data_IF_879798354967
#
_entry.id   IF_879798354967
#
_cell.length_a   1.000
_cell.length_b   1.000
_cell.length_c   1.000
_cell.angle_alpha   90.00
_cell.angle_beta   90.00
_cell.angle_gamma   90.00
#
_symmetry.space_group_name_H-M   'P 1'
#
loop_
_entity.id
_entity.type
_entity.pdbx_description
1 polymer ?
#
# COMPACT_ATOMS: atom_id res chain seq x y z
N UNK A 1 -6.23 -4.89 -27.70
CA UNK A 1 -5.16 -4.76 -27.02
C UNK A 1 -5.71 -4.47 -25.64
N UNK A 2 -5.29 -3.90 -24.56
CA UNK A 2 -5.78 -2.89 -23.49
C UNK A 2 -5.17 -1.88 -24.09
N UNK A 3 -3.64 -1.97 -24.57
CA UNK A 3 -3.20 -1.07 -25.12
C UNK A 3 -3.48 0.26 -26.23
N UNK A 4 -4.18 -0.51 -27.08
CA UNK A 4 -4.64 -0.64 -28.62
C UNK A 4 -6.10 0.28 -28.08
N UNK A 5 -7.22 -0.34 -27.18
CA UNK A 5 -8.11 0.53 -26.66
C UNK A 5 -8.36 1.67 -26.03
N UNK A 6 -6.91 1.75 -25.21
CA UNK A 6 -6.90 2.81 -24.39
C UNK A 6 -6.19 3.71 -25.16
N UNK A 7 -5.39 3.77 -26.58
CA UNK A 7 -4.87 4.60 -27.34
C UNK A 7 -6.06 5.03 -28.36
N UNK A 8 -6.86 4.43 -28.74
CA UNK A 8 -8.50 4.94 -29.78
C UNK A 8 -9.07 5.40 -29.06
N UNK A 9 -9.14 5.89 -27.96
CA UNK A 9 -10.35 6.83 -27.41
C UNK A 9 -9.40 8.09 -27.17
N UNK A 10 -9.67 9.04 -27.19
CA UNK A 10 -10.00 10.21 -27.55
C UNK A 10 -9.69 10.93 -25.82
N UNK A 11 -8.79 11.69 -25.39
CA UNK A 11 -8.49 11.99 -24.14
C UNK A 11 -9.79 12.91 -23.58
N UNK A 12 -10.23 12.51 -23.34
CA UNK A 12 -11.62 13.24 -22.40
C UNK A 12 -11.08 14.42 -21.49
N UNK A 13 -11.51 15.43 -21.82
CA UNK A 13 -11.56 16.52 -20.90
C UNK A 13 -11.62 16.55 -19.29
N UNK A 14 -12.81 15.66 -19.24
CA UNK A 14 -13.16 15.33 -17.66
C UNK A 14 -11.98 14.48 -17.00
N UNK A 15 -11.29 14.12 -17.20
CA UNK A 15 -10.00 13.34 -16.95
C UNK A 15 -8.83 15.16 -15.90
N UNK A 16 -8.67 16.05 -16.64
CA UNK A 16 -8.01 17.06 -15.92
C UNK A 16 -8.28 17.08 -14.52
N UNK A 17 -9.47 17.14 -13.74
CA UNK A 17 -9.94 17.49 -12.39
C UNK A 17 -9.36 16.52 -11.81
N UNK A 18 -9.59 15.34 -12.08
CA UNK A 18 -8.96 13.85 -11.59
C UNK A 18 -7.26 13.36 -11.14
N UNK A 19 -6.96 14.21 -12.39
CA UNK A 19 -5.37 14.11 -12.42
C UNK A 19 -4.72 15.37 -11.62
N UNK A 20 -5.04 16.65 -11.58
CA UNK A 20 -5.05 17.44 -10.77
C UNK A 20 -5.03 17.56 -9.09
N UNK A 21 -6.37 16.90 -9.09
CA UNK A 21 -6.49 16.52 -7.78
C UNK A 21 -5.37 15.64 -7.27
N UNK A 22 -5.18 14.65 -7.93
CA UNK A 22 -4.53 13.32 -7.51
C UNK A 22 -2.81 13.82 -7.31
N UNK A 23 -2.73 14.60 -8.42
CA UNK A 23 -1.35 15.10 -8.13
C UNK A 23 -1.21 15.95 -6.94
N UNK A 24 -2.20 16.92 -7.08
CA UNK A 24 -2.24 17.95 -5.67
C UNK A 24 -2.07 16.90 -4.29
N UNK A 25 -2.85 15.90 -3.94
CA UNK A 25 -3.22 15.06 -2.94
C UNK A 25 -1.58 14.15 -2.96
N UNK A 26 -1.01 14.28 -4.07
CA UNK A 26 0.92 13.35 -3.65
C UNK A 26 1.95 14.17 -3.36
N UNK A 27 1.68 15.69 -4.39
CA UNK A 27 2.38 16.61 -3.39
C UNK A 27 2.31 16.88 -1.82
N UNK A 28 0.83 17.12 -1.31
CA UNK A 28 0.51 17.54 0.07
C UNK A 28 1.25 16.40 0.85
N UNK A 29 1.37 15.30 0.64
CA UNK A 29 1.59 13.52 1.26
C UNK A 29 3.39 14.02 1.04
N UNK A 30 4.00 14.50 0.02
CA UNK A 30 5.37 14.59 0.26
C UNK A 30 5.26 15.99 0.81
N UNK A 31 4.94 17.29 0.82
CA UNK A 31 5.04 18.14 2.01
C UNK A 31 4.86 17.37 3.63
N UNK A 32 4.12 16.58 3.77
CA UNK A 32 4.05 16.09 5.12
C UNK A 32 5.06 15.26 5.48
N UNK A 33 5.48 14.45 4.84
CA UNK A 33 6.43 13.80 4.84
C UNK A 33 8.20 14.17 4.97
N UNK A 34 8.16 15.98 4.02
CA UNK A 34 9.43 16.44 4.52
C UNK A 34 9.26 17.48 5.78
N UNK A 35 7.86 17.72 6.33
CA UNK A 35 7.94 18.31 7.36
C UNK A 35 8.04 17.20 8.78
N UNK A 36 7.57 15.85 8.41
CA UNK A 36 8.22 14.98 9.22
C UNK A 36 9.31 14.54 9.86
N UNK A 37 10.31 14.80 8.53
CA UNK A 37 11.50 14.55 8.50
C UNK A 37 12.43 15.39 9.11
N UNK A 38 11.62 16.78 9.12
CA UNK A 38 12.50 17.70 9.92
C UNK A 38 12.76 17.55 11.70
N UNK A 39 11.49 16.75 11.63
CA UNK A 39 10.96 16.88 13.41
C UNK A 39 12.00 15.37 13.96
N UNK A 40 11.97 14.30 13.60
CA UNK A 40 12.57 12.68 13.48
C UNK A 40 13.30 12.04 12.43
N UNK A 41 14.50 12.03 12.44
CA UNK A 41 14.92 11.15 12.34
C UNK A 41 14.76 9.95 12.10
N UNK A 42 15.49 8.45 11.96
CA UNK A 42 15.75 7.46 12.09
C UNK A 42 17.05 7.71 13.25
N UNK A 43 17.60 8.51 13.16
CA UNK A 43 19.21 8.17 13.98
C UNK A 43 18.46 8.88 15.36
N UNK A 44 17.07 9.43 15.39
CA UNK A 44 16.70 10.07 16.93
C UNK A 44 16.09 8.60 17.42
N UNK A 45 15.99 8.18 17.07
CA UNK A 45 15.37 6.57 17.46
C UNK A 45 16.88 5.68 18.30
N UNK A 46 17.88 5.55 17.50
CA UNK A 46 19.04 5.68 18.05
C UNK A 46 19.91 6.32 19.73
N UNK A 47 19.39 7.92 19.55
CA UNK A 47 19.68 8.71 20.64
C UNK A 47 19.23 8.20 22.34
N UNK A 48 20.13 7.97 23.04
CA UNK A 48 19.84 7.21 24.40
C UNK A 48 18.72 8.51 25.04
N UNK A 49 18.61 9.75 24.98
CA UNK A 49 17.54 10.33 25.23
C UNK A 49 16.10 9.99 25.31
N UNK A 50 15.80 8.97 24.20
CA UNK A 50 14.85 8.38 23.75
C UNK A 50 14.31 7.48 24.63
N UNK A 51 15.30 6.71 24.80
CA UNK A 51 15.54 5.05 25.84
C UNK A 51 15.06 5.47 27.67
N UNK A 52 15.00 6.87 27.48
CA UNK A 52 14.77 7.65 29.01
C UNK A 52 13.31 7.79 29.33
N UNK A 53 12.95 8.23 27.83
CA UNK A 53 11.56 8.47 27.79
C UNK A 53 10.46 7.44 28.18
N UNK A 54 8.88 7.50 28.52
CA UNK A 54 7.64 6.45 28.57
C UNK A 54 8.02 6.01 27.64
N UNK A 55 7.23 4.59 27.70
CA UNK A 55 6.70 3.52 26.62
C UNK A 55 5.91 4.51 25.78
N UNK A 56 4.77 5.10 25.97
CA UNK A 56 3.83 6.07 25.89
C UNK A 56 4.37 7.07 25.05
N UNK A 57 5.50 7.86 25.14
CA UNK A 57 6.14 8.62 24.50
C UNK A 57 7.14 7.85 23.20
N UNK A 58 7.47 7.19 23.78
CA UNK A 58 8.39 6.07 22.87
C UNK A 58 7.13 5.93 21.34
N UNK A 59 5.97 5.66 21.77
CA UNK A 59 5.20 5.07 21.27
C UNK A 59 4.87 6.36 19.88
N UNK A 60 4.27 7.36 20.74
CA UNK A 60 3.87 8.61 20.28
C UNK A 60 5.23 8.71 18.60
N UNK A 61 6.23 8.89 19.14
CA UNK A 61 7.59 9.14 18.39
C UNK A 61 7.58 8.38 16.94
N UNK A 62 7.64 7.09 17.20
CA UNK A 62 7.12 5.87 16.45
C UNK A 62 6.56 6.24 15.56
N UNK A 63 4.97 6.49 16.21
CA UNK A 63 3.82 6.68 15.25
C UNK A 63 4.03 7.39 14.16
N UNK A 64 4.43 8.80 14.87
CA UNK A 64 4.55 10.30 13.78
C UNK A 64 5.37 9.85 12.95
N UNK A 65 6.57 9.32 13.34
CA UNK A 65 7.93 8.81 11.89
C UNK A 65 7.48 7.47 11.29
N UNK A 66 6.29 6.59 11.60
CA UNK A 66 5.83 5.93 10.24
C UNK A 66 4.59 6.32 9.80
N UNK A 67 4.20 7.17 10.46
CA UNK A 67 3.21 8.03 9.55
C UNK A 67 3.49 9.16 8.45
N UNK A 68 5.26 9.69 8.65
CA UNK A 68 5.91 10.62 8.18
C UNK A 68 6.21 9.69 6.70
N UNK A 69 6.81 8.47 7.08
CA UNK A 69 7.25 7.18 6.13
C UNK A 69 5.67 6.74 4.87
N UNK A 70 4.65 6.91 5.66
CA UNK A 70 3.20 6.35 5.11
C UNK A 70 3.19 7.64 4.09
N UNK A 71 3.44 8.84 4.02
CA UNK A 71 3.07 9.83 3.15
C UNK A 71 4.45 10.23 1.99
N UNK A 72 5.19 9.49 2.62
CA UNK A 72 5.93 9.67 1.19
C UNK A 72 5.53 8.57 0.20
N UNK A 73 5.11 6.92 0.72
CA UNK A 73 5.23 6.10 -0.47
C UNK A 73 3.61 6.70 -0.96
N UNK A 74 2.73 6.99 -0.19
CA UNK A 74 1.56 7.82 -0.67
C UNK A 74 1.70 9.06 -1.72
N UNK A 75 2.67 9.54 -1.12
CA UNK A 75 3.27 10.49 -2.38
C UNK A 75 3.35 10.03 -3.74
N UNK A 76 4.59 8.99 -3.38
CA UNK A 76 4.98 8.40 -4.91
C UNK A 76 3.39 7.50 -5.33
N UNK A 77 3.09 7.37 -4.88
CA UNK A 77 1.54 6.08 -5.90
C UNK A 77 1.07 7.08 -6.03
N UNK A 78 0.44 8.31 -5.73
CA UNK A 78 -0.14 9.84 -6.12
C UNK A 78 0.02 9.92 -7.03
N UNK A 79 1.34 10.22 -7.55
CA UNK A 79 2.15 10.95 -8.50
C UNK A 79 2.10 9.62 -9.89
N UNK A 80 2.51 8.19 -9.42
CA UNK A 80 2.66 7.96 -10.56
C UNK A 80 1.30 7.02 -11.16
N UNK A 81 0.03 7.41 -10.04
CA UNK A 81 -1.30 7.48 -10.16
C UNK A 81 -1.76 8.49 -11.07
N UNK A 82 -1.28 9.74 -11.09
CA UNK A 82 -1.81 10.99 -11.69
C UNK A 82 -1.11 10.47 -13.15
N UNK A 83 0.07 10.29 -13.66
CA UNK A 83 0.93 9.87 -14.53
C UNK A 83 -0.11 9.13 -15.75
N UNK A 84 -0.59 7.58 -14.87
CA UNK A 84 -1.52 7.24 -15.33
C UNK A 84 -2.40 7.57 -16.01
N UNK A 85 -3.43 8.30 -14.76
CA UNK A 85 -4.56 9.02 -15.47
C UNK A 85 -4.42 10.32 -16.77
N UNK A 86 -3.24 10.49 -16.47
CA UNK A 86 -2.71 11.50 -17.71
C UNK A 86 -2.73 10.84 -18.82
N UNK A 87 -2.04 9.81 -19.00
CA UNK A 87 -2.03 9.02 -19.92
C UNK A 87 -3.53 7.96 -20.75
N UNK A 88 -4.44 7.94 -20.14
CA UNK A 88 -5.40 7.40 -19.88
C UNK A 88 -5.57 5.81 -19.37
N UNK A 89 -4.58 5.42 -18.71
CA UNK A 89 -4.43 4.25 -18.25
C UNK A 89 -4.79 4.33 -16.48
N UNK A 90 -5.48 3.27 -16.55
CA UNK A 90 -6.76 3.54 -14.51
C UNK A 90 -7.62 3.83 -14.82
N UNK A 91 -8.26 4.35 -15.59
CA UNK A 91 -9.90 4.68 -16.37
C UNK A 91 -10.86 3.30 -15.62
N UNK A 92 -11.12 3.44 -14.46
CA UNK A 92 -12.24 1.79 -14.28
C UNK A 92 -13.48 2.42 -15.13
N UNK A 93 -13.65 1.60 -15.83
CA UNK A 93 -15.21 1.72 -16.61
C UNK A 93 -16.97 2.11 -15.85
N UNK A 94 -16.60 1.75 -14.37
CA UNK A 94 -17.85 1.40 -13.28
C UNK A 94 -17.60 3.05 -12.39
N UNK A 95 -16.37 3.71 -12.21
CA UNK A 95 -16.03 4.74 -11.43
C UNK A 95 -15.45 5.83 -12.08
N UNK A 96 -15.36 5.60 -13.34
CA UNK A 96 -14.54 6.95 -14.21
C UNK A 96 -13.17 7.05 -12.78
N UNK A 97 -12.69 6.77 -12.32
CA UNK A 97 -11.68 6.78 -11.36
C UNK A 97 -11.08 6.09 -10.40
N UNK A 98 -9.89 6.18 -11.02
CA UNK A 98 -9.00 4.80 -10.15
C UNK A 98 -8.77 5.57 -8.72
N UNK A 99 -9.06 4.52 -7.98
CA UNK A 99 -8.61 4.74 -6.17
C UNK A 99 -7.18 3.43 -5.79
N UNK A 100 -6.56 4.93 -5.60
CA UNK A 100 -5.39 4.15 -5.07
C UNK A 100 -5.77 3.44 -4.08
N UNK A 101 -6.86 3.27 -3.12
CA UNK A 101 -6.84 2.27 -2.40
C UNK A 101 -7.18 1.05 -2.63
N UNK A 102 -8.09 0.82 -3.63
CA UNK A 102 -8.74 -0.28 -4.14
C UNK A 102 -7.80 -0.74 -5.22
N UNK A 103 -6.89 -0.15 -5.96
CA UNK A 103 -6.36 -0.27 -7.31
C UNK A 103 -4.06 -0.81 -6.76
N UNK A 104 -3.90 -0.37 -5.72
CA UNK A 104 -2.82 -0.02 -5.38
C UNK A 104 -2.33 -1.83 -5.81
N UNK A 105 -1.15 -1.98 -6.24
CA UNK A 105 -0.32 -3.43 -6.58
C UNK A 105 -1.68 -4.39 -7.30
N UNK A 106 -2.89 -3.83 -7.55
CA UNK A 106 -3.50 -5.21 -8.39
C UNK A 106 -2.63 -6.27 -9.05
N UNK A 107 -2.23 -5.42 -10.17
CA UNK A 107 -1.43 -5.81 -11.37
C UNK A 107 -0.38 -6.99 -10.38
N UNK A 108 0.31 -6.04 -10.00
CA UNK A 108 1.22 -7.25 -9.09
C UNK A 108 0.86 -8.55 -8.87
N UNK A 109 -0.66 -8.29 -7.93
CA UNK A 109 -1.49 -9.20 -6.87
C UNK A 109 -2.25 -10.35 -8.06
N UNK A 110 -2.48 -9.75 -9.27
CA UNK A 110 -2.70 -10.86 -10.05
C UNK A 110 -1.89 -11.51 -10.69
N UNK A 111 -0.79 -10.99 -11.14
CA UNK A 111 0.46 -11.71 -11.58
C UNK A 111 0.91 -12.74 -10.57
N UNK A 112 0.97 -12.52 -9.31
CA UNK A 112 1.41 -13.19 -8.41
C UNK A 112 0.74 -13.97 -7.98
N UNK A 113 -0.87 -14.04 -8.19
CA UNK A 113 -2.13 -15.05 -8.55
C UNK A 113 -1.93 -16.07 -9.73
N UNK A 114 -1.90 -15.38 -10.85
CA UNK A 114 -1.87 -16.81 -12.00
C UNK A 114 -0.10 -17.18 -11.58
N UNK A 115 0.51 -16.27 -11.77
CA UNK A 115 2.20 -17.47 -12.24
C UNK A 115 2.78 -18.24 -10.90
N UNK A 116 2.18 -17.48 -9.39
CA UNK A 116 3.00 -18.54 -8.53
C UNK A 116 2.03 -19.11 -7.64
N UNK A 117 0.71 -18.57 -7.15
CA UNK A 117 -0.08 -18.99 -6.45
C UNK A 117 -1.30 -20.28 -7.03
N UNK A 118 -1.62 -19.73 -7.65
CA UNK A 118 -2.14 -21.14 -8.81
C UNK A 118 -1.08 -21.99 -9.58
N UNK A 119 -0.05 -21.92 -9.37
CA UNK A 119 0.69 -22.92 -10.01
C UNK A 119 1.31 -23.57 -9.07
N UNK A 120 1.71 -23.11 -7.69
CA UNK A 120 2.24 -23.53 -6.07
C UNK A 120 1.20 -24.16 -5.68
N UNK A 121 -0.04 -24.60 -6.17
CA UNK A 121 -1.00 -25.42 -5.25
C UNK A 121 -1.62 -24.40 -4.12
N UNK A 122 -1.35 -23.37 -4.31
CA UNK A 122 -1.89 -22.33 -3.23
C UNK A 122 -1.43 -22.00 -2.48
N UNK A 123 0.23 -22.37 -2.65
CA UNK A 123 0.95 -21.64 -1.28
C UNK A 123 1.06 -20.18 -1.41
N UNK A 124 0.52 -19.88 -0.22
CA UNK A 124 0.17 -18.58 -0.09
C UNK A 124 2.19 -17.70 0.65
N UNK A 125 2.51 -18.74 1.32
CA UNK A 125 3.81 -18.35 1.84
C UNK A 125 4.85 -18.00 0.80
N UNK A 126 5.17 -19.17 -0.21
CA UNK A 126 5.97 -18.96 -1.30
C UNK A 126 5.30 -17.83 -2.13
N UNK A 127 4.66 -17.39 -1.86
CA UNK A 127 3.92 -15.71 -2.69
C UNK A 127 4.54 -14.82 -1.97
N UNK A 128 4.66 -14.80 -0.83
CA UNK A 128 5.26 -13.75 0.10
C UNK A 128 6.39 -13.86 -0.50
N UNK A 129 7.39 -15.12 -0.01
CA UNK A 129 8.96 -14.91 -0.62
C UNK A 129 9.23 -14.34 -1.62
N UNK A 130 8.64 -14.75 -2.53
CA UNK A 130 8.87 -14.40 -4.60
C UNK A 130 8.30 -12.71 -4.53
N UNK A 131 7.61 -12.39 -3.52
CA UNK A 131 7.46 -10.74 -3.47
C UNK A 131 8.49 -10.38 -2.64
N UNK A 132 9.42 -10.80 -1.40
CA UNK A 132 10.46 -10.05 -0.69
C UNK A 132 11.96 -10.19 -2.11
N UNK A 133 11.98 -11.64 -2.55
CA UNK A 133 12.97 -11.50 -3.52
C UNK A 133 13.11 -10.52 -4.82
N UNK A 134 11.82 -10.17 -5.06
CA UNK A 134 11.20 -9.21 -6.36
C UNK A 134 12.16 -7.49 -5.46
N UNK A 135 11.89 -7.64 -3.86
CA UNK A 135 11.76 -6.59 -2.89
C UNK A 135 13.16 -6.11 -3.02
N UNK A 136 14.11 -7.08 -2.98
CA UNK A 136 15.92 -7.63 -3.22
C UNK A 136 16.40 -8.03 -1.71
N UNK A 137 17.20 -8.68 -1.73
CA UNK A 137 18.10 -9.34 -0.89
C UNK A 137 18.36 -8.79 0.68
N UNK A 138 18.07 -7.79 1.22
CA UNK A 138 18.36 -7.71 2.47
C UNK A 138 16.60 -8.42 3.66
N UNK A 139 17.48 -8.71 3.93
CA UNK A 139 17.01 -9.92 5.16
C UNK A 139 15.77 -9.01 6.05
N UNK A 140 15.67 -8.14 5.98
CA UNK A 140 14.40 -7.30 6.76
C UNK A 140 13.31 -7.56 5.56
N UNK A 141 12.92 -7.75 4.14
CA UNK A 141 12.05 -8.08 3.73
C UNK A 141 11.93 -9.42 3.85
N UNK A 142 12.61 -10.38 3.64
CA UNK A 142 12.10 -11.68 4.33
C UNK A 142 11.84 -11.87 5.66
N UNK A 143 12.23 -11.64 6.64
CA UNK A 143 11.22 -11.06 7.98
C UNK A 143 9.74 -10.38 8.07
N UNK A 144 10.00 -9.37 6.90
CA UNK A 144 8.72 -8.88 7.01
C UNK A 144 7.78 -9.54 6.33
N UNK A 145 7.46 -9.90 4.90
CA UNK A 145 7.08 -10.51 4.36
C UNK A 145 6.68 -11.80 4.37
N UNK A 146 7.40 -12.98 5.97
CA UNK A 146 7.10 -14.12 6.12
C UNK A 146 6.36 -13.91 7.41
N UNK A 147 6.39 -12.12 7.85
CA UNK A 147 5.51 -12.06 9.13
C UNK A 147 4.01 -11.72 8.88
N UNK A 148 4.05 -10.46 7.50
CA UNK A 148 2.89 -10.85 6.52
C UNK A 148 1.73 -11.96 5.87
N UNK A 149 3.05 -13.00 5.50
CA UNK A 149 2.32 -14.35 5.29
C UNK A 149 1.13 -15.00 6.64
N UNK A 150 2.08 -14.80 7.46
CA UNK A 150 1.55 -15.62 8.66
C UNK A 150 0.45 -14.57 9.18
N UNK A 151 0.43 -13.20 9.30
CA UNK A 151 -0.75 -12.25 9.74
C UNK A 151 -1.88 -12.45 8.87
N UNK A 152 -1.69 -12.58 7.76
CA UNK A 152 -3.26 -12.81 6.64
C UNK A 152 -3.35 -14.17 7.09
N UNK A 153 -2.54 -15.56 7.59
CA UNK A 153 -2.98 -16.64 7.15
C UNK A 153 -4.13 -16.71 8.56
N UNK A 154 -3.27 -16.00 9.75
CA UNK A 154 -4.41 -15.77 11.51
C UNK A 154 -5.46 -15.04 10.92
N UNK A 155 -5.24 -14.21 10.27
CA UNK A 155 -6.51 -13.02 9.62
C UNK A 155 -7.77 -13.94 9.16
N UNK A 156 -7.53 -14.46 8.14
CA UNK A 156 -8.38 -15.79 7.27
C UNK A 156 -8.82 -16.39 8.27
N UNK A 157 -7.73 -17.51 9.70
CA UNK A 157 -8.66 -17.75 10.56
C UNK A 157 -9.54 -17.32 11.39
N UNK A 158 -9.12 -16.38 11.73
CA UNK A 158 -10.06 -15.65 12.36
C UNK A 158 -11.25 -15.01 11.68
N UNK A 159 -11.24 -14.55 10.44
CA UNK A 159 -12.22 -14.35 9.97
C UNK A 159 -13.54 -15.51 9.66
N UNK A 160 -12.45 -16.51 9.37
CA UNK A 160 -13.64 -17.82 8.99
C UNK A 160 -14.35 -18.26 10.56
N UNK A 161 -13.28 -18.31 11.66
CA UNK A 161 -13.74 -18.91 13.05
C UNK A 161 -14.57 -17.71 13.59
N UNK A 162 -14.33 -16.81 13.62
CA UNK A 162 -14.27 -15.73 14.83
C UNK A 162 -15.99 -15.07 13.81
N UNK A 163 -15.73 -14.65 12.67
CA UNK A 163 -16.90 -13.72 12.00
C UNK A 163 -17.90 -14.28 12.39
N UNK A 164 -18.07 -15.51 11.70
CA UNK A 164 -19.75 -15.99 12.03
C UNK A 164 -20.26 -15.90 13.28
N UNK A 165 -19.25 -16.19 14.71
CA UNK A 165 -20.13 -16.06 16.09
C UNK A 165 -19.94 -14.22 15.97
N UNK A 166 -19.53 -13.40 15.81
CA UNK A 166 -20.10 -12.09 16.21
C UNK A 166 -21.14 -11.79 15.16
N UNK A 167 -21.25 -12.24 13.88
CA UNK A 167 -22.27 -11.44 13.03
C UNK A 167 -23.63 -12.51 13.94
N UNK A 168 -23.89 -13.82 13.99
CA UNK A 168 -24.66 -14.36 14.54
C UNK A 168 -25.28 -13.96 16.75
N UNK A 169 -24.70 -13.00 17.25
CA UNK A 169 -24.70 -12.47 18.19
C UNK A 169 -25.34 -11.05 18.17
N UNK A 170 -25.05 -10.19 16.78
CA UNK A 170 -25.42 -8.38 16.15
C UNK A 170 -27.08 -8.93 15.67
N UNK A 171 -27.52 -9.61 15.98
CA UNK A 171 -28.97 -10.02 15.10
C UNK A 171 -30.34 -10.95 16.63
N UNK A 172 -29.32 -11.46 17.61
CA UNK A 172 -30.22 -11.41 18.91
C UNK A 172 -30.29 -10.25 19.80
#
# INVERSE_FOLDING_TARGET
TEYEDVMSKPAKRERYPAVLRTLLTGMMAFALFGATCQWHSLDDFLDPSIREKSLFSRLIVLYVFMLGMRCKYYGLWKLGESMCLLNGFGENEKTHYSTTERTWNCRIQKWLQYCIYERSNFNQFLVFMVSAFWHGFYPGYYIGFSLASFMTHVGRLAYKKVWPRVEGTAYQ
#
